data_IF_176116496398
#
_entry.id   IF_176116496398
#
_cell.length_a   1.000
_cell.length_b   1.000
_cell.length_c   1.000
_cell.angle_alpha   90.00
_cell.angle_beta   90.00
_cell.angle_gamma   90.00
#
_symmetry.space_group_name_H-M   'P 1'
#
loop_
_entity.id
_entity.type
_entity.pdbx_description
1 polymer ?
#
# COMPACT_ATOMS: atom_id res chain seq x y z
N UNK A 1 -20.67 7.61 27.22
CA UNK A 1 -20.82 8.28 25.39
C UNK A 1 -21.97 7.39 25.79
N UNK A 2 -22.98 8.46 24.86
CA UNK A 2 -24.74 8.82 24.52
C UNK A 2 -24.54 7.11 23.49
N UNK A 3 -25.29 5.85 24.53
CA UNK A 3 -25.93 4.71 23.40
C UNK A 3 -26.43 5.25 22.57
N UNK A 4 -25.67 4.99 21.32
CA UNK A 4 -27.18 4.72 19.78
C UNK A 4 -27.91 3.34 19.94
N UNK A 5 -29.57 2.97 19.97
CA UNK A 5 -29.86 1.91 20.37
C UNK A 5 -29.55 1.02 19.05
N UNK A 6 -29.24 0.00 19.20
CA UNK A 6 -28.78 -0.78 17.58
C UNK A 6 -27.22 -0.54 17.56
N UNK A 7 -26.47 0.08 17.94
CA UNK A 7 -25.19 0.15 17.57
C UNK A 7 -23.93 0.02 19.08
N UNK A 8 -23.20 -0.91 18.54
CA UNK A 8 -21.84 -1.31 19.17
C UNK A 8 -20.58 -0.64 19.02
N UNK A 9 -19.51 -0.57 19.17
CA UNK A 9 -18.36 0.05 18.76
C UNK A 9 -17.91 -1.56 18.35
N UNK A 10 -18.24 -2.67 19.05
CA UNK A 10 -17.38 -3.82 18.61
C UNK A 10 -18.26 -4.41 16.80
N UNK A 11 -19.29 -3.40 17.05
CA UNK A 11 -19.24 -3.30 14.71
C UNK A 11 -18.62 -2.45 14.09
N UNK A 12 -17.51 -1.77 14.87
CA UNK A 12 -16.72 -1.20 13.76
C UNK A 12 -15.51 -2.20 13.51
N UNK A 13 -15.37 -2.13 11.54
CA UNK A 13 -14.06 -3.25 11.36
C UNK A 13 -13.36 -1.83 10.97
N UNK A 14 -12.23 -1.80 11.77
CA UNK A 14 -10.83 -1.56 10.88
C UNK A 14 -10.38 -1.45 9.61
N UNK A 15 -10.03 -0.50 8.81
CA UNK A 15 -9.54 -1.51 7.18
C UNK A 15 -7.88 -1.43 7.73
N UNK A 16 -7.28 -2.10 8.45
CA UNK A 16 -5.79 -2.59 8.33
C UNK A 16 -5.09 -2.47 6.62
N UNK A 17 -5.55 -2.85 5.52
CA UNK A 17 -5.45 -2.75 4.38
C UNK A 17 -4.87 -0.93 3.86
N UNK A 18 -5.95 -0.69 4.53
CA UNK A 18 -5.45 1.11 4.21
C UNK A 18 -4.49 1.57 5.02
N UNK A 19 -4.73 1.27 6.60
CA UNK A 19 -3.61 1.45 7.45
C UNK A 19 -2.28 1.29 7.01
N UNK A 20 -2.11 0.13 6.34
CA UNK A 20 -0.77 -0.26 5.68
C UNK A 20 -0.62 0.29 4.59
N UNK A 21 -1.35 0.37 3.39
CA UNK A 21 -0.91 0.59 2.04
C UNK A 21 -0.97 2.07 1.99
N UNK A 22 -1.98 2.79 2.83
CA UNK A 22 -1.48 4.23 2.49
C UNK A 22 -0.72 4.75 3.82
N UNK A 23 -0.36 4.03 4.25
CA UNK A 23 0.66 4.30 5.88
C UNK A 23 1.39 4.06 5.68
N UNK A 24 2.11 3.12 6.66
CA UNK A 24 3.27 2.77 7.19
C UNK A 24 4.17 1.83 5.24
N UNK A 25 3.16 1.11 4.87
CA UNK A 25 4.09 0.67 3.78
C UNK A 25 4.41 2.04 2.49
N UNK A 26 3.98 2.47 2.47
CA UNK A 26 4.18 4.16 1.54
C UNK A 26 6.05 4.18 2.00
N UNK A 27 5.78 4.93 3.42
CA UNK A 27 7.04 5.21 4.01
C UNK A 27 8.52 3.99 3.75
N UNK A 28 8.10 3.03 3.63
CA UNK A 28 9.13 1.68 3.42
C UNK A 28 9.62 1.65 2.43
N UNK A 29 8.16 2.29 1.24
CA UNK A 29 8.48 1.71 -0.55
C UNK A 29 9.47 2.80 -0.86
N UNK A 30 9.08 4.29 -0.32
CA UNK A 30 10.28 5.26 -0.33
C UNK A 30 11.25 5.34 0.22
N UNK A 31 12.02 4.73 1.12
CA UNK A 31 12.67 4.33 1.81
C UNK A 31 13.77 3.19 0.97
N UNK A 32 12.92 2.13 1.12
CA UNK A 32 13.92 1.50 -0.05
C UNK A 32 14.38 1.54 -1.27
N UNK A 33 13.41 2.45 -2.14
CA UNK A 33 13.84 3.04 -3.42
C UNK A 33 14.78 3.83 -3.46
N UNK A 34 15.22 4.75 -2.50
CA UNK A 34 16.03 5.63 -1.92
C UNK A 34 17.76 4.92 -1.61
N UNK A 35 17.45 4.09 -0.47
CA UNK A 35 18.50 2.98 0.04
C UNK A 35 18.78 2.03 -1.93
N UNK A 36 18.42 1.42 -2.40
CA UNK A 36 18.61 0.96 -3.80
C UNK A 36 18.94 1.98 -4.49
N UNK A 37 18.56 2.90 -4.74
CA UNK A 37 19.46 3.80 -5.78
C UNK A 37 20.51 3.98 -5.13
N UNK A 38 20.70 4.24 -3.89
CA UNK A 38 22.09 4.41 -3.33
C UNK A 38 23.33 2.65 -3.30
N UNK A 39 23.01 1.91 -3.27
CA UNK A 39 23.68 0.68 -3.22
C UNK A 39 23.78 -0.32 -4.10
N UNK A 40 22.90 -0.57 -4.30
CA UNK A 40 22.88 -1.25 -5.63
C UNK A 40 23.81 -0.94 -6.79
N UNK A 41 24.01 -1.89 -7.23
CA UNK A 41 25.23 -1.83 -8.27
C UNK A 41 24.44 -2.47 -9.72
N UNK A 42 23.56 -2.63 -9.40
CA UNK A 42 22.81 -2.06 -10.87
C UNK A 42 22.60 -0.74 -10.92
N UNK A 43 22.50 0.36 -10.43
CA UNK A 43 22.41 1.60 -10.15
C UNK A 43 23.53 2.15 -10.16
N UNK A 44 24.72 1.69 -10.39
CA UNK A 44 25.91 2.07 -10.36
C UNK A 44 26.53 3.02 -11.42
N UNK A 45 25.55 2.88 -12.39
CA UNK A 45 26.15 3.74 -13.69
C UNK A 45 25.03 4.86 -13.63
N UNK A 46 24.77 5.45 -12.75
CA UNK A 46 24.16 6.34 -12.94
C UNK A 46 24.62 7.66 -12.58
N UNK A 47 24.61 8.67 -12.62
CA UNK A 47 25.00 10.34 -12.44
C UNK A 47 24.46 10.63 -11.20
N UNK A 48 23.38 10.63 -11.45
CA UNK A 48 22.06 11.15 -10.43
C UNK A 48 21.17 10.24 -9.85
N UNK A 49 20.62 10.74 -8.62
CA UNK A 49 19.67 10.07 -7.70
C UNK A 49 18.54 9.51 -8.57
N UNK A 50 18.01 10.89 -9.97
CA UNK A 50 16.87 10.38 -10.35
C UNK A 50 17.04 9.55 -11.77
N UNK A 51 18.50 9.43 -11.95
CA UNK A 51 19.17 8.48 -12.83
C UNK A 51 19.17 7.01 -12.77
N UNK A 52 19.91 7.20 -11.29
CA UNK A 52 19.17 5.65 -10.36
C UNK A 52 17.47 4.68 -10.31
N UNK A 53 16.94 6.35 -9.97
CA UNK A 53 15.59 5.99 -9.49
C UNK A 53 15.19 5.36 -11.33
N UNK A 54 15.06 6.47 -12.33
CA UNK A 54 15.00 5.54 -13.70
C UNK A 54 15.01 4.18 -14.30
N UNK A 55 16.60 3.89 -13.81
CA UNK A 55 16.86 2.30 -13.98
C UNK A 55 16.27 1.60 -12.99
N UNK A 56 15.65 1.87 -11.49
CA UNK A 56 14.83 1.19 -10.65
C UNK A 56 13.51 0.96 -11.65
N UNK A 57 12.96 1.75 -12.27
CA UNK A 57 11.64 2.52 -13.21
C UNK A 57 11.43 0.97 -14.17
N UNK A 58 13.17 1.11 -15.00
CA UNK A 58 12.85 -0.02 -15.56
C UNK A 58 12.82 -1.34 -15.48
N UNK A 59 13.50 -1.03 -14.38
CA UNK A 59 13.10 -3.27 -14.04
C UNK A 59 11.85 -3.43 -13.28
N UNK A 60 11.27 -2.84 -12.91
CA UNK A 60 9.83 -2.70 -12.13
C UNK A 60 8.93 -2.58 -13.73
N UNK A 61 9.03 -1.86 -14.59
CA UNK A 61 8.30 -2.23 -15.56
C UNK A 61 8.33 -3.67 -16.14
N UNK A 62 9.59 -3.85 -16.31
CA UNK A 62 9.97 -5.46 -16.93
C UNK A 62 9.41 -6.29 -16.13
N UNK A 63 9.50 -6.06 -14.79
CA UNK A 63 9.28 -7.40 -13.46
C UNK A 63 7.06 -7.52 -13.73
N UNK A 64 6.59 -6.31 -14.24
CA UNK A 64 5.53 -6.08 -14.23
C UNK A 64 5.19 -6.83 -15.59
N UNK A 65 5.48 -6.94 -16.60
CA UNK A 65 5.51 -6.98 -17.77
C UNK A 65 5.63 -8.81 -17.86
N UNK A 66 6.44 -9.38 -17.08
CA UNK A 66 6.52 -10.88 -17.35
C UNK A 66 5.79 -11.33 -16.00
N UNK A 67 5.14 -10.72 -15.10
CA UNK A 67 4.21 -11.37 -14.03
C UNK A 67 2.93 -10.89 -14.88
N UNK A 68 2.65 -10.41 -16.15
CA UNK A 68 1.45 -9.62 -16.56
C UNK A 68 0.90 -9.23 -14.80
N UNK A 69 1.64 -8.41 -14.26
CA UNK A 69 1.06 -7.53 -12.87
C UNK A 69 0.78 -6.24 -13.64
N UNK A 70 -0.41 -5.49 -13.19
CA UNK A 70 -0.85 -4.00 -14.09
C UNK A 70 0.01 -2.85 -13.25
N UNK A 71 1.13 -2.25 -13.48
CA UNK A 71 2.26 -1.15 -13.51
C UNK A 71 1.49 -0.27 -12.00
N UNK A 72 0.18 -0.45 -12.09
CA UNK A 72 -0.77 1.14 -11.57
C UNK A 72 -0.37 2.49 -12.47
N UNK A 73 -0.58 3.21 -11.94
CA UNK A 73 -0.21 4.12 -11.93
C UNK A 73 1.33 5.23 -11.82
N UNK A 74 2.16 4.55 -12.20
CA UNK A 74 3.45 4.63 -11.91
C UNK A 74 4.41 4.60 -12.99
N UNK A 75 4.28 6.05 -13.46
CA UNK A 75 4.60 6.76 -14.73
C UNK A 75 6.15 7.17 -14.87
N UNK A 76 6.64 7.31 -13.46
CA UNK A 76 7.88 7.81 -13.01
C UNK A 76 8.27 7.59 -11.60
N UNK A 77 9.47 7.65 -11.17
CA UNK A 77 10.46 7.65 -10.18
C UNK A 77 11.29 8.15 -10.37
N UNK A 78 11.22 9.81 -9.22
CA UNK A 78 12.28 10.87 -8.88
C UNK A 78 11.87 11.53 -7.55
N UNK A 79 13.02 11.94 -7.30
CA UNK A 79 13.41 12.40 -5.88
C UNK A 79 12.10 13.76 -5.41
N UNK A 80 11.41 13.95 -6.05
CA UNK A 80 10.55 15.11 -6.20
C UNK A 80 8.84 14.01 -5.88
N UNK A 81 8.86 12.77 -7.05
CA UNK A 81 7.71 12.20 -6.72
C UNK A 81 7.60 11.26 -5.03
N UNK A 82 9.07 11.28 -4.72
CA UNK A 82 9.28 10.75 -3.47
C UNK A 82 9.31 11.47 -2.30
N UNK A 83 9.32 12.77 -2.41
CA UNK A 83 8.89 14.28 -1.80
C UNK A 83 10.14 14.38 -1.22
N UNK A 84 11.36 14.12 -1.94
CA UNK A 84 12.77 14.62 -1.32
C UNK A 84 13.02 15.93 -1.95
N UNK A 85 13.47 17.16 -1.62
CA UNK A 85 13.49 18.31 -2.09
C UNK A 85 15.13 18.13 -1.48
N UNK A 86 15.67 18.23 -0.21
CA UNK A 86 17.29 17.15 0.94
C UNK A 86 17.19 16.17 0.72
N UNK A 87 17.96 15.26 0.39
CA UNK A 87 18.18 13.98 0.27
C UNK A 87 19.25 13.46 1.97
N UNK A 88 20.09 14.29 2.32
CA UNK A 88 19.91 14.17 3.85
C UNK A 88 19.31 14.81 4.82
N UNK A 89 18.22 15.33 4.88
CA UNK A 89 17.05 15.69 5.78
C UNK A 89 15.47 15.02 5.78
N UNK A 90 15.05 14.81 4.38
CA UNK A 90 13.65 14.28 4.04
C UNK A 90 13.77 12.89 4.11
N UNK A 91 12.52 12.38 4.65
CA UNK A 91 12.23 12.00 4.96
C UNK A 91 10.75 10.99 3.33
N UNK A 92 11.71 10.12 2.18
CA UNK A 92 11.09 10.17 1.02
C UNK A 92 9.88 9.19 1.59
N UNK A 93 8.72 9.10 0.76
CA UNK A 93 7.58 8.26 0.91
C UNK A 93 7.31 8.00 -0.66
N UNK A 94 6.41 6.83 -0.55
CA UNK A 94 6.36 6.60 -2.00
C UNK A 94 4.97 6.83 -2.44
N UNK A 95 4.20 6.13 -3.28
CA UNK A 95 2.83 6.73 -3.50
C UNK A 95 1.63 6.88 -2.85
N UNK A 96 0.96 8.02 -3.62
CA UNK A 96 -0.29 8.58 -3.01
C UNK A 96 -1.49 6.73 -3.28
N UNK A 97 -0.97 5.89 -3.92
CA UNK A 97 -2.45 5.11 -4.30
C UNK A 97 -1.12 3.23 -3.30
N UNK A 98 -2.56 2.90 -2.65
CA UNK A 98 -2.14 1.69 -1.93
C UNK A 98 -1.88 0.84 -3.10
N UNK A 99 -2.63 0.10 -4.07
CA UNK A 99 -2.12 -0.66 -5.05
C UNK A 99 -0.80 -0.49 -5.45
N UNK A 100 -0.29 0.96 -5.91
CA UNK A 100 1.25 1.55 -6.52
C UNK A 100 2.06 0.68 -4.96
N UNK A 101 1.81 1.43 -4.29
CA UNK A 101 2.92 0.86 -3.07
C UNK A 101 2.83 -0.74 -2.92
N UNK A 102 1.81 -1.31 -2.79
CA UNK A 102 1.53 -2.55 -2.59
C UNK A 102 2.48 -3.34 -3.91
N UNK A 103 2.40 -2.88 -5.17
CA UNK A 103 2.94 -3.91 -6.44
C UNK A 103 4.57 -3.27 -6.25
N UNK A 104 4.92 -2.18 -5.75
CA UNK A 104 6.64 -1.35 -5.34
C UNK A 104 7.07 -2.42 -4.31
N UNK A 105 6.15 -2.74 -3.37
CA UNK A 105 6.52 -3.84 -1.96
C UNK A 105 6.86 -4.97 -2.53
N UNK A 106 6.19 -5.63 -3.24
CA UNK A 106 6.52 -6.98 -4.21
C UNK A 106 7.39 -6.93 -4.51
N UNK A 107 7.72 -6.12 -5.77
CA UNK A 107 8.76 -5.81 -6.48
C UNK A 107 10.25 -5.78 -5.89
N UNK A 108 10.07 -4.76 -4.70
CA UNK A 108 11.64 -4.68 -4.06
C UNK A 108 11.61 -6.18 -3.04
N UNK A 109 10.75 -6.68 -3.03
CA UNK A 109 10.97 -8.36 -2.50
C UNK A 109 11.59 -9.21 -3.15
N UNK A 110 11.17 -8.93 -4.34
CA UNK A 110 11.62 -9.90 -5.53
C UNK A 110 13.12 -9.41 -6.18
N UNK A 111 12.79 -8.10 -6.37
CA UNK A 111 14.83 -7.42 -6.86
C UNK A 111 15.75 -7.62 -5.66
N UNK A 112 15.46 -7.55 -4.49
CA UNK A 112 16.06 -7.96 -3.20
C UNK A 112 16.30 -9.17 -2.95
N UNK A 113 15.67 -9.77 -3.60
CA UNK A 113 15.55 -11.89 -2.94
C UNK A 113 17.03 -12.14 -2.37
N UNK A 114 18.25 -12.06 -3.48
CA UNK A 114 19.15 -12.59 -3.40
C UNK A 114 20.70 -11.21 -3.18
N UNK A 115 20.35 -10.06 -2.29
CA UNK A 115 20.89 -9.30 -2.50
C UNK A 115 22.00 -9.76 -1.08
N UNK A 116 23.17 -9.35 -1.54
CA UNK A 116 24.40 -9.29 -0.78
C UNK A 116 24.91 -8.24 0.15
N UNK A 117 24.02 -7.10 -0.49
CA UNK A 117 24.81 -5.87 0.32
C UNK A 117 24.25 -5.78 1.33
N UNK A 118 25.36 -5.66 2.20
CA UNK A 118 24.41 -5.38 3.52
C UNK A 118 24.22 -3.88 4.27
N UNK A 119 23.68 -2.90 3.45
CA UNK A 119 22.68 -2.25 3.75
C UNK A 119 21.15 -2.45 3.26
N UNK A 120 21.45 -3.10 2.23
CA UNK A 120 20.24 -3.68 1.64
C UNK A 120 19.41 -5.09 1.93
N UNK A 121 20.19 -5.32 3.16
CA UNK A 121 19.59 -6.90 3.71
C UNK A 121 18.23 -6.82 4.51
N UNK A 122 18.37 -5.92 5.17
CA UNK A 122 16.94 -5.46 5.60
C UNK A 122 16.18 -4.65 5.26
N UNK A 123 16.35 -4.19 4.16
CA UNK A 123 15.39 -3.64 3.20
C UNK A 123 14.86 -4.73 2.85
N UNK A 124 15.22 -5.52 2.01
CA UNK A 124 14.90 -7.06 1.33
C UNK A 124 13.93 -7.86 2.40
N UNK A 125 14.53 -7.86 3.73
CA UNK A 125 13.49 -8.58 4.97
C UNK A 125 12.52 -7.71 5.05
N UNK A 126 12.57 -6.75 4.94
CA UNK A 126 11.09 -5.89 5.28
C UNK A 126 10.71 -6.16 4.52
N UNK A 127 10.60 -5.57 2.88
CA UNK A 127 9.94 -5.78 2.13
C UNK A 127 9.55 -6.96 2.03
N UNK A 128 9.88 -8.52 2.12
CA UNK A 128 9.53 -9.36 2.11
C UNK A 128 8.31 -9.80 2.50
N UNK A 129 9.14 -9.72 3.93
CA UNK A 129 7.96 -9.81 5.13
C UNK A 129 6.78 -9.13 5.43
N UNK A 130 6.43 -7.82 4.75
CA UNK A 130 5.55 -7.20 4.17
C UNK A 130 4.41 -7.86 2.47
N UNK A 131 5.20 -7.78 1.53
CA UNK A 131 4.84 -8.62 0.85
C UNK A 131 4.20 -10.09 0.55
N UNK A 132 4.77 -11.16 1.71
CA UNK A 132 4.57 -12.29 2.51
C UNK A 132 3.16 -12.06 3.05
N UNK A 133 3.15 -11.14 3.98
CA UNK A 133 2.05 -10.96 4.85
C UNK A 133 0.58 -10.35 4.19
N UNK A 134 0.94 -9.54 2.53
CA UNK A 134 -0.35 -9.26 1.86
C UNK A 134 -0.67 -10.70 1.63
N UNK A 135 0.40 -11.76 0.81
CA UNK A 135 -0.45 -13.11 -0.01
C UNK A 135 -1.03 -13.48 1.18
N UNK A 136 -0.49 -13.75 2.31
CA UNK A 136 -1.12 -14.42 3.05
C UNK A 136 -2.74 -14.07 3.24
N UNK A 137 -2.64 -12.85 3.42
CA UNK A 137 -3.84 -12.38 3.69
C UNK A 137 -4.87 -12.30 2.62
N UNK A 138 -4.25 -12.33 1.31
CA UNK A 138 -5.39 -12.09 -0.21
C UNK A 138 -5.39 -13.45 -0.57
N UNK A 139 -4.82 -14.54 -0.46
CA UNK A 139 -5.17 -15.87 -0.76
C UNK A 139 -5.75 -16.46 0.83
N UNK A 140 -6.04 -15.87 1.89
CA UNK A 140 -7.08 -17.00 2.69
C UNK A 140 -8.50 -16.08 2.42
N UNK A 141 -9.51 -17.27 2.69
CA UNK A 141 -10.99 -16.72 2.88
C UNK A 141 -11.17 -16.20 4.01
N UNK A 142 -12.51 -15.75 3.80
CA UNK A 142 -13.43 -14.66 4.79
C UNK A 142 -12.41 -14.89 6.09
N UNK A 143 -12.51 -16.35 6.62
CA UNK A 143 -11.93 -16.60 8.14
C UNK A 143 -10.52 -17.69 7.92
N UNK A 144 -9.39 -17.14 8.84
CA UNK A 144 -8.31 -17.46 8.51
C UNK A 144 -8.17 -18.86 9.58
N UNK A 145 -7.37 -19.95 9.38
CA UNK A 145 -7.22 -20.47 10.41
C UNK A 145 -6.09 -20.67 10.68
N UNK A 146 -5.97 -21.34 11.99
CA UNK A 146 -5.22 -20.95 13.29
C UNK A 146 -3.50 -20.66 12.26
N UNK A 147 -3.04 -21.37 11.61
CA UNK A 147 -2.03 -21.38 10.92
C UNK A 147 -1.78 -20.27 10.11
N UNK A 148 -2.36 -19.86 9.16
CA UNK A 148 -2.68 -18.76 8.52
C UNK A 148 -2.60 -17.16 8.96
N UNK A 149 -3.64 -17.74 10.68
CA UNK A 149 -3.80 -16.24 11.27
C UNK A 149 -2.19 -15.85 11.85
N UNK A 150 -1.43 -16.94 12.20
CA UNK A 150 -0.05 -17.24 13.16
C UNK A 150 0.94 -16.69 12.25
N UNK A 151 0.80 -17.09 10.93
CA UNK A 151 1.65 -16.57 9.80
C UNK A 151 1.37 -15.38 9.48
N UNK A 152 0.21 -14.69 9.16
CA UNK A 152 0.00 -13.56 9.24
C UNK A 152 0.53 -12.32 10.67
N UNK A 153 0.25 -12.87 11.53
CA UNK A 153 0.78 -12.30 12.87
C UNK A 153 2.30 -12.24 12.89
N UNK A 154 3.37 -13.15 12.69
CA UNK A 154 4.44 -12.88 12.82
C UNK A 154 5.13 -12.41 11.60
N UNK A 155 4.85 -12.13 10.13
CA UNK A 155 5.13 -11.05 9.19
C UNK A 155 4.98 -10.30 9.58
N UNK A 156 4.04 -9.73 10.29
CA UNK A 156 3.46 -8.32 10.80
C UNK A 156 4.38 -7.72 11.48
N UNK A 157 4.57 -8.92 12.66
CA UNK A 157 5.53 -8.51 13.53
C UNK A 157 7.10 -8.14 13.48
N UNK A 158 7.38 -9.28 12.36
CA UNK A 158 8.87 -9.21 11.65
C UNK A 158 8.71 -7.91 10.89
N UNK A 159 7.81 -7.27 9.77
CA UNK A 159 8.04 -6.36 9.17
C UNK A 159 8.08 -4.67 10.18
N UNK A 160 6.94 -4.90 11.41
CA UNK A 160 7.16 -3.66 11.80
C UNK A 160 8.50 -3.53 13.21
N UNK A 161 8.79 -4.49 13.01
CA UNK A 161 10.17 -4.48 14.24
C UNK A 161 11.44 -4.56 13.20
N UNK A 162 11.46 -4.97 12.06
CA UNK A 162 12.68 -4.42 10.89
C UNK A 162 12.21 -2.86 10.50
N UNK A 163 11.53 -2.71 10.88
CA UNK A 163 11.02 -1.21 10.05
C UNK A 163 11.33 -0.12 11.21
N UNK A 164 11.02 -0.41 12.23
CA UNK A 164 11.62 0.18 13.72
C UNK A 164 12.91 0.08 13.57
N UNK A 165 13.72 -0.52 13.35
CA UNK A 165 14.74 -0.86 13.18
C UNK A 165 15.86 -0.05 12.33
N UNK A 166 14.92 -0.02 11.33
CA UNK A 166 15.72 0.92 9.76
C UNK A 166 15.39 2.52 10.68
N UNK A 167 14.48 2.39 11.12
CA UNK A 167 14.29 3.76 12.11
C UNK A 167 14.94 4.35 12.44
N UNK A 168 15.37 3.67 13.35
CA UNK A 168 16.35 3.80 14.30
C UNK A 168 17.36 3.84 13.87
N UNK A 169 18.40 3.30 12.95
CA UNK A 169 19.91 3.27 12.59
C UNK A 169 19.62 4.39 11.76
N UNK A 170 18.50 5.06 10.88
CA UNK A 170 18.38 6.01 10.16
C UNK A 170 18.92 7.40 10.56
N UNK A 171 18.23 7.51 11.90
CA UNK A 171 18.16 8.69 13.17
C UNK A 171 20.06 8.37 13.28
N UNK A 172 20.35 7.56 14.00
CA UNK A 172 21.52 7.39 13.98
C UNK A 172 22.49 7.46 13.39
N UNK A 173 22.54 7.48 12.24
CA UNK A 173 23.57 7.89 11.37
C UNK A 173 23.37 9.18 10.58
N UNK A 174 21.94 9.97 11.21
CA UNK A 174 21.93 11.49 10.77
C UNK A 174 21.34 11.72 9.11
N UNK A 175 20.84 10.35 8.97
CA UNK A 175 20.17 10.45 7.66
C UNK A 175 18.85 9.73 7.40
N UNK A 176 17.69 10.59 7.64
CA UNK A 176 16.47 10.41 8.19
C UNK A 176 15.59 9.97 6.74
N UNK A 177 16.25 8.29 6.54
CA UNK A 177 15.50 7.43 5.58
C UNK A 177 14.33 6.75 6.20
N UNK A 178 13.89 6.76 7.32
CA UNK A 178 13.07 5.48 7.65
C UNK A 178 12.08 6.47 8.34
N UNK A 179 10.83 6.70 8.66
CA UNK A 179 9.96 7.25 9.47
C UNK A 179 8.93 6.46 10.19
N UNK A 180 8.80 6.22 11.56
CA UNK A 180 7.70 5.88 12.11
C UNK A 180 6.41 6.79 12.71
N UNK A 181 5.38 6.08 12.15
CA UNK A 181 4.32 6.57 12.38
C UNK A 181 3.00 6.08 12.99
N UNK A 182 2.01 6.72 13.79
CA UNK A 182 0.98 6.31 14.51
C UNK A 182 0.19 4.90 13.74
N UNK A 183 0.06 4.83 12.66
CA UNK A 183 -0.24 3.99 11.75
C UNK A 183 0.29 2.70 12.23
N UNK A 184 1.30 2.60 12.66
CA UNK A 184 1.85 1.42 12.86
C UNK A 184 1.45 0.64 13.84
N UNK A 185 1.57 1.70 14.70
CA UNK A 185 0.95 1.55 15.75
C UNK A 185 -0.88 0.27 15.79
N UNK A 186 -1.83 1.50 15.06
CA UNK A 186 -2.58 1.00 14.79
C UNK A 186 -2.61 -0.50 13.46
N UNK A 187 -1.83 -0.63 12.74
CA UNK A 187 -1.44 -1.85 12.39
C UNK A 187 -1.48 -3.04 13.26
N UNK A 188 -0.56 -2.95 14.62
CA UNK A 188 0.04 -4.16 15.39
C UNK A 188 -1.15 -4.40 16.28
N UNK A 189 -1.91 -3.26 16.74
CA UNK A 189 -2.95 -3.14 17.23
C UNK A 189 -4.33 -4.41 16.65
N UNK A 190 -4.12 -3.96 15.53
CA UNK A 190 -5.40 -5.10 14.62
C UNK A 190 -4.96 -6.31 14.61
N UNK A 191 -3.93 -6.15 14.25
CA UNK A 191 -3.33 -7.87 13.91
C UNK A 191 -3.24 -8.66 15.34
N UNK A 192 -2.99 -7.88 16.80
CA UNK A 192 -3.13 -8.39 18.08
C UNK A 192 -4.40 -8.77 18.36
N UNK A 193 -5.04 -8.20 18.07
CA UNK A 193 -6.66 -8.18 18.55
C UNK A 193 -7.64 -8.96 18.14
N UNK A 194 -6.88 -8.93 16.24
CA UNK A 194 -8.05 -9.65 15.51
C UNK A 194 -7.26 -11.06 14.99
N UNK A 195 -6.68 -11.26 14.41
CA UNK A 195 -5.62 -12.67 14.33
C UNK A 195 -5.35 -13.68 15.18
N UNK A 196 -4.44 -12.55 16.35
CA UNK A 196 -4.13 -13.42 17.33
C UNK A 196 -4.83 -14.03 18.62
N UNK A 197 -5.89 -12.92 18.68
CA UNK A 197 -6.89 -13.36 20.21
C UNK A 197 -8.41 -12.97 18.86
N UNK A 198 -8.88 -12.86 18.40
CA UNK A 198 -9.72 -12.36 17.69
C UNK A 198 -10.56 -13.48 16.67
N UNK A 199 -11.85 -12.54 16.04
CA UNK A 199 -12.38 -13.01 14.99
C UNK A 199 -11.59 -13.95 13.93
N UNK A 200 -10.30 -13.88 13.30
CA UNK A 200 -9.70 -13.93 12.41
C UNK A 200 -9.91 -13.77 11.07
N UNK A 201 -11.56 -12.87 11.05
CA UNK A 201 -11.67 -12.29 9.92
C UNK A 201 -10.20 -11.88 9.14
N UNK A 202 -10.17 -12.42 7.55
CA UNK A 202 -9.36 -11.74 7.04
C UNK A 202 -9.12 -10.33 7.00
N UNK A 203 -8.54 -9.36 6.55
CA UNK A 203 -8.58 -8.24 6.43
C UNK A 203 -9.04 -7.41 5.25
N UNK A 204 -8.97 -8.30 3.98
CA UNK A 204 -9.40 -8.52 2.83
C UNK A 204 -10.75 -7.94 3.00
N UNK A 205 -11.65 -8.62 3.43
CA UNK A 205 -13.09 -8.94 3.85
C UNK A 205 -13.44 -7.22 4.56
N UNK A 206 -12.71 -6.69 5.38
CA UNK A 206 -12.90 -5.83 6.09
C UNK A 206 -12.59 -4.43 5.17
N UNK A 207 -11.88 -4.80 3.76
CA UNK A 207 -11.59 -3.58 3.31
C UNK A 207 -12.20 -2.42 2.36
N UNK A 208 -12.69 -1.39 2.35
CA UNK A 208 -13.37 -0.27 2.03
C UNK A 208 -12.68 0.01 -0.03
N UNK A 209 -12.13 -0.65 -0.08
CA UNK A 209 -11.39 -0.49 -1.49
C UNK A 209 -12.33 -0.26 -2.73
N UNK A 210 -13.49 -1.48 -2.65
CA UNK A 210 -14.65 -1.33 -3.35
C UNK A 210 -15.04 -0.10 -3.16
N UNK A 211 -15.54 0.01 -2.20
CA UNK A 211 -16.78 1.28 -1.60
C UNK A 211 -15.55 2.77 -2.42
N UNK A 212 -14.63 2.85 -1.54
CA UNK A 212 -13.75 4.20 -2.24
C UNK A 212 -13.86 4.17 -3.69
N UNK A 213 -13.57 3.14 -4.64
CA UNK A 213 -13.18 3.33 -5.91
C UNK A 213 -14.44 3.29 -6.70
N UNK A 214 -15.95 2.85 -6.06
CA UNK A 214 -17.08 3.15 -6.24
C UNK A 214 -17.45 5.17 -6.18
N UNK A 215 -16.97 5.40 -4.81
CA UNK A 215 -17.27 7.06 -4.63
C UNK A 215 -16.50 7.60 -5.54
N UNK A 216 -15.37 7.32 -5.48
CA UNK A 216 -14.29 8.16 -6.41
C UNK A 216 -15.21 8.21 -8.06
N UNK A 217 -15.30 7.20 -9.14
CA UNK A 217 -16.25 7.29 -10.06
C UNK A 217 -17.34 8.08 -9.73
N UNK A 218 -18.20 7.84 -8.87
CA UNK A 218 -19.34 8.52 -8.63
C UNK A 218 -19.13 10.21 -8.24
N UNK A 219 -18.39 10.83 -7.56
CA UNK A 219 -17.68 12.24 -7.55
C UNK A 219 -17.15 12.34 -9.40
N UNK A 220 -16.41 11.92 -9.35
CA UNK A 220 -16.05 11.87 -10.79
C UNK A 220 -16.70 12.14 -11.78
N UNK A 221 -17.78 11.11 -11.95
CA UNK A 221 -19.00 11.29 -13.09
C UNK A 221 -20.00 12.22 -12.77
N UNK A 222 -20.74 12.43 -11.47
CA UNK A 222 -21.80 13.05 -10.51
C UNK A 222 -21.54 14.63 -10.10
N UNK A 223 -20.18 14.82 -9.91
CA UNK A 223 -20.02 16.15 -9.14
C UNK A 223 -18.63 17.11 -10.26
N UNK A 224 -18.16 16.22 -10.97
CA UNK A 224 -17.20 17.06 -11.86
C UNK A 224 -18.35 18.25 -12.66
N UNK A 225 -17.22 19.51 -12.44
CA UNK A 225 -18.16 20.62 -12.99
C UNK A 225 -18.69 20.78 -14.09
N UNK A 226 -17.18 20.61 -15.07
CA UNK A 226 -16.86 20.75 -16.37
C UNK A 226 -16.50 19.29 -17.24
N UNK A 227 -17.28 19.08 -18.43
CA UNK A 227 -17.16 17.79 -19.23
C UNK A 227 -16.67 18.38 -20.67
N UNK A 228 -15.37 17.99 -20.95
CA UNK A 228 -14.61 18.42 -22.21
C UNK A 228 -15.72 17.46 -23.67
N UNK A 229 -16.26 18.55 -24.20
CA UNK A 229 -17.37 18.33 -25.27
C UNK A 229 -17.17 16.75 -26.18
N UNK A 230 -15.66 16.51 -26.45
CA UNK A 230 -15.02 15.17 -26.82
C UNK A 230 -15.85 14.17 -25.80
N UNK A 231 -15.61 14.38 -24.44
CA UNK A 231 -16.21 13.12 -23.31
C UNK A 231 -17.88 13.57 -23.37
N UNK A 232 -18.65 14.18 -23.87
CA UNK A 232 -20.00 14.82 -22.86
C UNK A 232 -20.68 13.12 -22.93
N UNK A 233 -21.15 12.80 -24.35
CA UNK A 233 -21.36 12.04 -24.32
C UNK A 233 -21.30 10.32 -23.42
N UNK A 234 -20.00 10.54 -23.34
CA UNK A 234 -20.03 9.50 -22.90
C UNK A 234 -19.98 9.82 -21.38
N UNK A 235 -19.69 11.07 -20.57
CA UNK A 235 -20.73 11.06 -19.17
C UNK A 235 -22.03 11.06 -19.38
N UNK A 236 -22.92 11.62 -20.07
CA UNK A 236 -24.10 11.18 -19.90
C UNK A 236 -24.74 9.85 -19.86
N UNK A 237 -24.14 9.13 -20.61
CA UNK A 237 -24.14 8.00 -20.48
C UNK A 237 -23.64 7.32 -18.98
N UNK A 238 -22.65 7.52 -18.40
CA UNK A 238 -21.79 6.90 -17.19
C UNK A 238 -22.89 7.71 -16.16
N UNK A 239 -24.04 8.45 -16.37
CA UNK A 239 -24.49 9.34 -15.49
C UNK A 239 -26.06 8.46 -15.37
N UNK A 240 -26.46 8.09 -16.50
CA UNK A 240 -27.79 7.42 -16.60
C UNK A 240 -27.60 5.68 -16.29
N UNK A 241 -26.54 5.69 -16.24
CA UNK A 241 -26.17 4.19 -15.59
C UNK A 241 -25.93 3.85 -14.56
N UNK A 242 -25.53 4.86 -14.06
CA UNK A 242 -25.67 5.23 -12.06
C UNK A 242 -26.84 5.87 -11.53
N UNK A 243 -27.63 6.34 -12.45
CA UNK A 243 -29.08 6.54 -11.86
C UNK A 243 -29.94 5.21 -11.76
N UNK A 244 -29.72 4.71 -12.92
CA UNK A 244 -30.63 3.43 -13.05
C UNK A 244 -30.02 2.18 -12.27
N UNK A 245 -28.75 1.96 -11.84
CA UNK A 245 -28.28 0.91 -11.06
C UNK A 245 -28.90 1.83 -9.49
N UNK A 246 -28.98 2.96 -9.08
CA UNK A 246 -29.38 3.45 -7.75
C UNK A 246 -31.01 3.63 -7.64
N UNK A 247 -31.86 3.42 -8.72
CA UNK A 247 -33.13 2.91 -8.54
C UNK A 247 -33.28 1.75 -8.53
N UNK A 248 -32.74 0.85 -9.26
CA UNK A 248 -33.18 -0.60 -9.21
C UNK A 248 -32.37 -0.87 -7.81
N UNK A 249 -31.77 -0.31 -7.04
CA UNK A 249 -31.19 -0.82 -5.60
C UNK A 249 -32.03 0.13 -4.71
N UNK A 250 -33.02 0.84 -4.85
CA UNK A 250 -33.97 1.25 -4.10
C UNK A 250 -35.19 0.76 -4.30
N UNK A 251 -35.53 0.10 -5.40
CA UNK A 251 -36.77 -1.10 -5.09
C UNK A 251 -36.61 -2.39 -4.01
N UNK A 252 -37.84 -2.57 -3.53
CA UNK A 252 -38.01 -3.50 -2.65
C UNK A 252 -37.34 -4.83 -2.83
N UNK A 253 -36.62 -5.70 -2.09
CA UNK A 253 -36.09 -6.76 -3.01
C UNK A 253 -37.67 -7.57 -2.37
N UNK A 254 -37.86 -8.63 -3.29
CA UNK A 254 -38.82 -9.42 -3.38
C UNK A 254 -38.59 -10.32 -2.55
N UNK A 255 -39.10 -10.70 -1.06
CA UNK A 255 -38.92 -11.90 -0.73
C UNK A 255 -39.17 -12.61 -1.10
#
# INVERSE_FOLDING_TARGET
>A
MRSIPGWSPDMEVSDPLHVVWLGCAKDAVGSALMLVAEHDPRCASADSWDGALAIILSHFHDWCEERGVAKSTIEDISLTRLGVDAVSFDFPHGFSKGYANKVMVNFCAEFLRSTTIQPLKMVAVCCWALAEWSYVVETSGTWMDDRTALRAVQLAKLYLQTHMLMARRSLLSGQPRWKIRPRMHSFACEISARMENGSRMSPREAACWGDESWIGRTCHVGLAPAVHTSTLHLRILQRVLMHVNAELASLPRRE
#
